data_IF_129321415013
#
_entry.id   IF_129321415013
#
_cell.length_a   1.000
_cell.length_b   1.000
_cell.length_c   1.000
_cell.angle_alpha   90.00
_cell.angle_beta   90.00
_cell.angle_gamma   90.00
#
_symmetry.space_group_name_H-M   'P 1'
#
loop_
_entity.id
_entity.type
_entity.pdbx_description
1 polymer ?
#
# COMPACT_ATOMS: atom_id res chain seq x y z
N UNK A 1 -4.06 7.93 14.45
CA UNK A 1 -4.42 8.20 13.05
C UNK A 1 -5.92 8.04 12.82
N UNK A 2 -6.69 9.10 12.99
CA UNK A 2 -8.13 9.11 12.76
C UNK A 2 -8.36 9.52 11.31
N UNK A 3 -7.70 8.83 10.36
CA UNK A 3 -7.81 9.13 8.94
C UNK A 3 -8.53 7.95 8.32
N UNK A 4 -9.84 8.11 8.11
CA UNK A 4 -10.70 7.07 7.57
C UNK A 4 -11.46 7.59 6.33
N UNK A 5 -11.06 7.21 5.11
CA UNK A 5 -11.75 7.65 3.91
C UNK A 5 -13.09 6.91 3.83
N UNK A 6 -14.19 7.65 3.62
CA UNK A 6 -15.53 7.08 3.52
C UNK A 6 -16.24 7.49 2.23
N UNK A 7 -15.61 8.36 1.43
CA UNK A 7 -16.10 8.88 0.18
C UNK A 7 -17.04 10.07 0.35
N UNK A 8 -17.12 10.66 1.55
CA UNK A 8 -17.99 11.81 1.82
C UNK A 8 -17.51 12.99 0.99
N UNK A 9 -16.20 13.25 1.01
CA UNK A 9 -15.55 14.31 0.29
C UNK A 9 -14.08 13.93 0.11
N UNK A 10 -13.45 14.57 -0.87
CA UNK A 10 -12.06 14.37 -1.24
C UNK A 10 -11.15 14.86 -0.10
N UNK A 11 -9.87 14.45 -0.14
CA UNK A 11 -8.85 14.82 0.83
C UNK A 11 -7.95 15.83 0.08
N UNK A 12 -7.42 16.88 0.74
CA UNK A 12 -6.56 17.87 0.12
C UNK A 12 -5.14 17.31 -0.07
N UNK A 13 -4.16 18.14 -0.37
CA UNK A 13 -2.77 17.74 -0.55
C UNK A 13 -2.19 17.57 0.85
N UNK A 14 -2.47 16.44 1.50
CA UNK A 14 -1.95 16.20 2.83
C UNK A 14 -0.43 16.08 2.69
N UNK A 15 0.28 16.85 3.50
CA UNK A 15 1.73 16.87 3.51
C UNK A 15 2.32 15.58 4.08
N UNK A 16 1.79 15.15 5.22
CA UNK A 16 2.25 13.96 5.92
C UNK A 16 1.90 12.67 5.20
N UNK A 17 2.49 11.57 5.66
CA UNK A 17 2.30 10.24 5.11
C UNK A 17 2.14 9.28 6.29
N UNK A 18 0.96 9.33 6.96
CA UNK A 18 0.69 8.46 8.09
C UNK A 18 0.54 7.02 7.64
N UNK A 19 0.55 6.09 8.60
CA UNK A 19 0.40 4.67 8.36
C UNK A 19 -0.86 4.40 7.56
N UNK A 20 -2.00 4.92 8.03
CA UNK A 20 -3.28 4.71 7.38
C UNK A 20 -3.31 5.39 6.00
N UNK A 21 -2.67 6.56 5.85
CA UNK A 21 -2.63 7.28 4.59
C UNK A 21 -1.95 6.40 3.53
N UNK A 22 -0.88 5.69 3.91
CA UNK A 22 -0.17 4.80 2.99
C UNK A 22 -1.08 3.60 2.74
N UNK A 23 -1.65 3.01 3.80
CA UNK A 23 -2.53 1.85 3.72
C UNK A 23 -3.62 2.01 2.68
N UNK A 24 -4.37 3.13 2.73
CA UNK A 24 -5.44 3.36 1.78
C UNK A 24 -4.88 3.47 0.36
N UNK A 25 -3.74 4.15 0.16
CA UNK A 25 -3.15 4.28 -1.17
C UNK A 25 -2.74 2.92 -1.68
N UNK A 26 -2.05 2.11 -0.88
CA UNK A 26 -1.59 0.79 -1.26
C UNK A 26 -2.78 0.00 -1.83
N UNK A 27 -3.92 0.00 -1.14
CA UNK A 27 -5.12 -0.71 -1.60
C UNK A 27 -5.49 -0.29 -3.00
N UNK A 28 -5.53 1.02 -3.25
CA UNK A 28 -5.87 1.59 -4.54
C UNK A 28 -4.89 1.18 -5.63
N UNK A 29 -3.59 1.20 -5.35
CA UNK A 29 -2.53 0.88 -6.30
C UNK A 29 -2.60 -0.58 -6.70
N UNK A 30 -2.88 -1.43 -5.71
CA UNK A 30 -2.97 -2.87 -5.92
C UNK A 30 -4.29 -3.27 -6.57
N UNK A 31 -5.37 -2.49 -6.37
CA UNK A 31 -6.65 -2.83 -6.95
C UNK A 31 -6.55 -2.89 -8.47
N UNK A 32 -5.93 -1.88 -9.05
CA UNK A 32 -5.77 -1.80 -10.50
C UNK A 32 -4.90 -2.94 -10.99
N UNK A 33 -3.89 -3.34 -10.19
CA UNK A 33 -2.96 -4.41 -10.49
C UNK A 33 -3.64 -5.77 -10.50
N UNK A 34 -4.76 -5.91 -9.78
CA UNK A 34 -5.54 -7.13 -9.69
C UNK A 34 -6.83 -7.00 -10.52
N UNK A 35 -6.93 -6.00 -11.39
CA UNK A 35 -8.09 -5.77 -12.25
C UNK A 35 -9.40 -5.62 -11.46
N UNK A 36 -9.34 -4.92 -10.32
CA UNK A 36 -10.50 -4.73 -9.46
C UNK A 36 -10.52 -3.30 -8.88
N UNK A 37 -11.39 -3.07 -7.89
CA UNK A 37 -11.60 -1.83 -7.17
C UNK A 37 -11.21 -2.06 -5.71
N UNK A 38 -10.59 -1.04 -5.09
CA UNK A 38 -10.17 -1.12 -3.69
C UNK A 38 -11.38 -1.25 -2.76
N UNK A 39 -12.55 -0.90 -3.23
CA UNK A 39 -13.76 -0.97 -2.43
C UNK A 39 -14.01 -2.41 -1.99
N UNK A 40 -13.58 -3.41 -2.78
CA UNK A 40 -13.81 -4.81 -2.42
C UNK A 40 -12.61 -5.48 -1.74
N UNK A 41 -11.45 -4.82 -1.64
CA UNK A 41 -10.24 -5.40 -1.05
C UNK A 41 -10.18 -5.18 0.45
N UNK A 42 -9.78 -6.22 1.18
CA UNK A 42 -9.64 -6.15 2.63
C UNK A 42 -8.20 -5.73 2.99
N UNK A 43 -8.01 -5.20 4.20
CA UNK A 43 -6.72 -4.73 4.69
C UNK A 43 -5.90 -5.83 5.34
N UNK A 44 -6.58 -6.88 5.79
CA UNK A 44 -6.04 -8.07 6.44
C UNK A 44 -6.25 -9.34 5.60
N UNK A 45 -6.57 -9.18 4.30
CA UNK A 45 -6.75 -10.32 3.40
C UNK A 45 -5.48 -10.34 2.59
N UNK A 46 -5.05 -11.54 2.21
CA UNK A 46 -3.83 -11.71 1.47
C UNK A 46 -4.01 -11.38 0.01
N UNK A 47 -3.09 -10.59 -0.54
CA UNK A 47 -3.12 -10.19 -1.94
C UNK A 47 -3.15 -11.45 -2.81
N UNK A 48 -2.39 -12.48 -2.42
CA UNK A 48 -2.31 -13.72 -3.15
C UNK A 48 -3.67 -14.41 -3.22
N UNK A 49 -4.50 -14.31 -2.18
CA UNK A 49 -5.80 -14.95 -2.21
C UNK A 49 -6.66 -14.29 -3.26
N UNK A 50 -6.50 -12.97 -3.43
CA UNK A 50 -7.26 -12.23 -4.44
C UNK A 50 -6.71 -12.61 -5.82
N UNK A 51 -5.41 -12.89 -5.94
CA UNK A 51 -4.76 -13.29 -7.20
C UNK A 51 -3.36 -12.76 -7.42
N UNK A 52 -2.76 -12.09 -6.42
CA UNK A 52 -1.42 -11.52 -6.52
C UNK A 52 -0.44 -12.66 -6.73
N UNK A 53 0.26 -12.61 -7.84
CA UNK A 53 1.23 -13.61 -8.26
C UNK A 53 2.66 -13.08 -8.26
N UNK A 54 3.58 -13.90 -8.74
CA UNK A 54 4.99 -13.57 -8.81
C UNK A 54 5.31 -12.44 -9.79
N UNK A 55 4.51 -12.27 -10.83
CA UNK A 55 4.69 -11.25 -11.85
C UNK A 55 4.20 -9.92 -11.28
N UNK A 56 2.90 -9.88 -10.91
CA UNK A 56 2.24 -8.70 -10.38
C UNK A 56 2.99 -8.19 -9.13
N UNK A 57 3.45 -9.08 -8.26
CA UNK A 57 4.15 -8.65 -7.06
C UNK A 57 5.44 -7.90 -7.35
N UNK A 58 6.18 -8.29 -8.39
CA UNK A 58 7.43 -7.64 -8.76
C UNK A 58 7.16 -6.28 -9.37
N UNK A 59 6.15 -6.14 -10.23
CA UNK A 59 5.87 -4.83 -10.82
C UNK A 59 5.28 -3.90 -9.76
N UNK A 60 4.36 -4.39 -8.92
CA UNK A 60 3.73 -3.58 -7.90
C UNK A 60 4.72 -3.12 -6.84
N UNK A 61 5.69 -3.97 -6.48
CA UNK A 61 6.68 -3.59 -5.47
C UNK A 61 7.42 -2.32 -5.93
N UNK A 62 7.56 -2.13 -7.24
CA UNK A 62 8.26 -0.97 -7.78
C UNK A 62 7.42 0.29 -7.62
N UNK A 63 6.14 0.26 -8.01
CA UNK A 63 5.26 1.43 -7.91
C UNK A 63 5.28 1.96 -6.47
N UNK A 64 5.35 1.05 -5.49
CA UNK A 64 5.37 1.43 -4.09
C UNK A 64 6.61 2.29 -3.80
N UNK A 65 7.78 1.85 -4.26
CA UNK A 65 9.04 2.53 -4.05
C UNK A 65 9.02 3.91 -4.64
N UNK A 66 8.45 4.03 -5.83
CA UNK A 66 8.39 5.30 -6.53
C UNK A 66 7.42 6.25 -5.82
N UNK A 67 6.36 5.71 -5.19
CA UNK A 67 5.39 6.52 -4.50
C UNK A 67 5.97 7.13 -3.22
N UNK A 68 6.76 6.39 -2.43
CA UNK A 68 7.32 6.88 -1.17
C UNK A 68 8.82 7.12 -1.19
N UNK A 69 9.45 6.99 -2.37
CA UNK A 69 10.87 7.16 -2.65
C UNK A 69 11.71 6.22 -1.78
N UNK A 70 11.55 4.92 -2.01
CA UNK A 70 12.23 3.85 -1.26
C UNK A 70 12.88 2.86 -2.21
N UNK A 71 13.34 1.73 -1.67
CA UNK A 71 13.96 0.63 -2.38
C UNK A 71 13.43 -0.63 -1.73
N UNK A 72 12.65 -1.42 -2.45
CA UNK A 72 12.01 -2.67 -1.99
C UNK A 72 11.93 -3.62 -3.16
N UNK A 73 11.68 -4.90 -2.87
CA UNK A 73 11.59 -5.91 -3.90
C UNK A 73 10.43 -6.87 -3.69
N UNK A 74 10.39 -7.91 -4.50
CA UNK A 74 9.36 -8.93 -4.49
C UNK A 74 9.21 -9.60 -3.13
N UNK A 75 10.32 -9.72 -2.40
CA UNK A 75 10.34 -10.33 -1.07
C UNK A 75 9.35 -9.61 -0.14
N UNK A 76 9.09 -8.30 -0.34
CA UNK A 76 8.14 -7.58 0.50
C UNK A 76 6.75 -8.19 0.42
N UNK A 77 6.29 -8.43 -0.80
CA UNK A 77 4.96 -9.02 -1.01
C UNK A 77 4.85 -10.33 -0.27
N UNK A 78 5.93 -11.09 -0.25
CA UNK A 78 6.01 -12.37 0.42
C UNK A 78 6.10 -12.24 1.94
N UNK A 79 6.61 -11.14 2.48
CA UNK A 79 6.74 -10.96 3.92
C UNK A 79 5.49 -10.35 4.52
N UNK A 80 4.83 -9.48 3.76
CA UNK A 80 3.63 -8.78 4.18
C UNK A 80 2.57 -8.94 3.09
N UNK A 81 1.85 -10.06 3.09
CA UNK A 81 0.81 -10.30 2.10
C UNK A 81 -0.43 -9.42 2.30
N UNK A 82 -0.49 -8.53 3.30
CA UNK A 82 -1.64 -7.66 3.53
C UNK A 82 -1.12 -6.22 3.67
N UNK A 83 -2.00 -5.26 3.42
CA UNK A 83 -1.73 -3.82 3.48
C UNK A 83 -1.34 -3.38 4.87
N UNK A 84 -1.97 -3.97 5.89
CA UNK A 84 -1.73 -3.63 7.28
C UNK A 84 -0.24 -3.71 7.62
N UNK A 85 0.39 -4.86 7.36
CA UNK A 85 1.80 -5.10 7.61
C UNK A 85 2.68 -4.40 6.56
N UNK A 86 2.26 -4.41 5.28
CA UNK A 86 3.01 -3.78 4.19
C UNK A 86 3.26 -2.31 4.51
N UNK A 87 2.19 -1.59 4.84
CA UNK A 87 2.18 -0.19 5.20
C UNK A 87 3.00 0.05 6.45
N UNK A 88 2.91 -0.88 7.41
CA UNK A 88 3.61 -0.83 8.69
C UNK A 88 5.09 -0.65 8.47
N UNK A 89 5.64 -1.42 7.52
CA UNK A 89 7.05 -1.36 7.20
C UNK A 89 7.38 -0.07 6.45
N UNK A 90 6.67 0.24 5.35
CA UNK A 90 6.90 1.44 4.53
C UNK A 90 6.94 2.69 5.38
N UNK A 91 5.93 2.89 6.25
CA UNK A 91 5.85 4.05 7.11
C UNK A 91 7.14 4.27 7.90
N UNK A 92 7.85 3.22 8.29
CA UNK A 92 9.10 3.34 9.04
C UNK A 92 10.27 3.73 8.12
N UNK A 93 10.27 3.24 6.87
CA UNK A 93 11.35 3.53 5.93
C UNK A 93 11.34 5.02 5.64
N UNK A 94 10.21 5.57 5.18
CA UNK A 94 10.13 7.00 4.86
C UNK A 94 10.34 7.85 6.11
N UNK A 95 9.96 7.34 7.29
CA UNK A 95 10.12 8.08 8.54
C UNK A 95 11.58 8.09 9.00
N UNK A 96 12.42 7.22 8.44
CA UNK A 96 13.83 7.13 8.78
C UNK A 96 14.64 7.94 7.76
N UNK A 97 14.21 7.95 6.49
CA UNK A 97 14.89 8.68 5.42
C UNK A 97 14.81 10.21 5.61
N UNK A 98 13.88 10.69 6.42
CA UNK A 98 13.67 12.10 6.70
C UNK A 98 14.06 12.52 8.12
N UNK A 99 14.70 11.66 8.92
CA UNK A 99 15.10 11.97 10.29
C UNK A 99 16.61 11.80 10.40
#
# INVERSE_FOLDING_TARGET
SGLVPRGSHMTPQVNQVNLSEIKQVLKQQLAEALYTEESEIAEDQKFVDLGLDSIVGVEWTTTINQTYNLNLKATKLYDYPTLLELSGYIAQILSSQGT
#
